data_IF_263061672898
#
_entry.id   IF_263061672898
#
_cell.length_a   1.000
_cell.length_b   1.000
_cell.length_c   1.000
_cell.angle_alpha   90.00
_cell.angle_beta   90.00
_cell.angle_gamma   90.00
#
_symmetry.space_group_name_H-M   'P 1'
#
loop_
_entity.id
_entity.type
_entity.pdbx_description
1 polymer ?
#
# COMPACT_ATOMS: atom_id res chain seq x y z
N UNK A 1 20.01 24.20 -17.14
CA UNK A 1 20.62 23.03 -15.92
C UNK A 1 20.22 21.45 -16.28
N UNK A 2 20.62 20.75 -16.72
CA UNK A 2 19.73 19.36 -17.45
C UNK A 2 20.60 18.20 -15.91
N UNK A 3 19.61 17.41 -16.02
CA UNK A 3 19.73 16.48 -15.83
C UNK A 3 20.41 15.71 -14.25
N UNK A 4 20.05 15.69 -12.87
CA UNK A 4 21.08 15.34 -12.31
C UNK A 4 19.57 14.47 -11.44
N UNK A 5 19.30 13.58 -12.25
CA UNK A 5 17.98 12.37 -11.98
C UNK A 5 18.51 11.80 -10.67
N UNK A 6 17.44 12.13 -9.91
CA UNK A 6 17.44 11.02 -8.21
C UNK A 6 17.45 9.44 -9.16
N UNK A 7 18.05 8.81 -7.42
CA UNK A 7 18.12 7.52 -7.91
C UNK A 7 17.02 6.52 -7.58
N UNK A 8 16.24 6.11 -8.58
CA UNK A 8 14.79 5.67 -8.27
C UNK A 8 15.28 3.91 -8.17
N UNK A 9 14.51 3.28 -7.42
CA UNK A 9 14.05 1.85 -7.49
C UNK A 9 12.60 1.40 -7.58
N UNK A 10 11.93 0.25 -8.35
CA UNK A 10 10.92 0.09 -7.51
C UNK A 10 11.25 -1.78 -7.34
N UNK A 11 10.36 -2.06 -5.87
CA UNK A 11 10.18 -3.21 -5.87
C UNK A 11 8.31 -3.98 -5.83
N UNK A 12 8.07 -4.80 -6.58
CA UNK A 12 7.22 -5.92 -7.01
C UNK A 12 7.18 -6.73 -5.59
N UNK A 13 6.43 -7.14 -4.81
CA UNK A 13 6.18 -8.66 -3.63
C UNK A 13 4.41 -8.67 -4.24
N UNK A 14 4.49 -9.93 -3.45
CA UNK A 14 3.43 -10.56 -3.51
C UNK A 14 3.70 -11.82 -1.91
N UNK A 15 3.55 -13.23 -2.27
CA UNK A 15 4.14 -14.01 -1.13
C UNK A 15 5.83 -14.21 -1.33
N UNK A 16 6.85 -13.36 -2.09
CA UNK A 16 7.76 -13.47 -2.42
C UNK A 16 7.90 -12.17 -3.47
N UNK A 17 9.45 -11.48 -2.86
CA UNK A 17 9.80 -10.22 -3.95
C UNK A 17 9.69 -11.02 -5.66
N UNK A 18 8.99 -10.17 -6.14
CA UNK A 18 9.03 -10.16 -7.79
C UNK A 18 10.04 -9.78 -8.59
N UNK A 19 10.83 -10.19 -8.47
CA UNK A 19 12.31 -9.84 -9.59
C UNK A 19 11.79 -9.78 -10.52
N UNK A 20 11.38 -10.05 -11.87
CA UNK A 20 10.97 -9.37 -12.61
C UNK A 20 10.42 -7.70 -12.90
N UNK A 21 9.63 -7.90 -11.53
CA UNK A 21 8.92 -6.75 -11.53
C UNK A 21 9.91 -5.75 -10.19
N UNK A 22 11.14 -6.02 -10.29
CA UNK A 22 12.03 -4.80 -9.36
C UNK A 22 13.12 -4.40 -10.20
N UNK A 23 13.15 -3.10 -10.67
CA UNK A 23 13.88 -2.05 -11.06
C UNK A 23 15.16 -1.95 -9.77
N UNK A 24 16.40 -2.46 -9.77
CA UNK A 24 17.60 -1.80 -9.77
C UNK A 24 17.70 -0.24 -9.82
N UNK A 25 18.47 0.35 -8.27
CA UNK A 25 18.98 2.05 -8.33
C UNK A 25 19.49 2.45 -9.67
N UNK A 26 18.68 3.12 -10.25
CA UNK A 26 18.59 3.28 -11.91
C UNK A 26 18.66 5.36 -12.08
N UNK A 27 19.31 5.70 -12.47
CA UNK A 27 19.10 7.55 -13.10
C UNK A 27 18.63 7.41 -14.64
N UNK A 28 18.15 6.61 -14.98
CA UNK A 28 17.49 6.01 -15.99
C UNK A 28 15.78 6.29 -16.16
N UNK A 29 15.49 7.30 -16.23
CA UNK A 29 13.90 7.41 -15.50
C UNK A 29 12.96 6.68 -17.06
N UNK A 30 13.16 6.53 -18.29
CA UNK A 30 12.34 6.04 -19.73
C UNK A 30 12.69 4.63 -19.14
N UNK A 31 13.47 4.14 -18.73
CA UNK A 31 13.36 2.38 -18.59
C UNK A 31 12.57 1.98 -17.37
N UNK A 32 12.36 3.04 -16.37
CA UNK A 32 11.87 3.22 -15.66
C UNK A 32 9.94 2.99 -16.09
N UNK A 33 9.73 4.18 -16.31
CA UNK A 33 9.06 4.38 -17.42
C UNK A 33 8.11 2.88 -17.93
N UNK A 34 8.85 2.43 -18.76
CA UNK A 34 8.61 1.23 -19.42
C UNK A 34 8.30 -0.41 -18.75
N UNK A 35 9.19 -0.12 -17.20
CA UNK A 35 8.95 -1.27 -16.18
C UNK A 35 7.15 -0.93 -15.72
N UNK A 36 6.93 0.09 -15.22
CA UNK A 36 5.89 0.72 -14.68
C UNK A 36 4.53 0.37 -15.17
N UNK A 37 5.15 0.70 -16.50
CA UNK A 37 3.66 -0.08 -17.86
C UNK A 37 3.52 -0.95 -17.88
N UNK A 38 4.71 -2.15 -17.83
CA UNK A 38 4.65 -3.47 -17.75
C UNK A 38 4.00 -3.83 -16.28
N UNK A 39 3.82 -3.16 -15.30
CA UNK A 39 3.04 -3.36 -13.92
C UNK A 39 1.57 -3.52 -14.34
N UNK A 40 1.30 -2.20 -15.21
CA UNK A 40 -0.33 -2.00 -15.40
C UNK A 40 -0.72 -2.86 -15.87
N UNK A 41 0.00 -4.02 -16.67
CA UNK A 41 -0.88 -5.22 -17.70
C UNK A 41 -0.36 -6.75 -16.29
N UNK A 42 0.03 -6.39 -15.44
CA UNK A 42 -0.09 -7.94 -14.16
C UNK A 42 -0.84 -7.78 -13.70
N UNK A 43 -2.18 -8.48 -14.14
CA UNK A 43 -3.42 -8.76 -13.59
C UNK A 43 -3.50 -9.97 -12.89
N UNK A 44 -2.28 -10.59 -11.66
CA UNK A 44 -1.86 -11.79 -11.26
C UNK A 44 -2.44 -11.30 -9.94
N UNK A 45 -4.02 -11.22 -9.60
CA UNK A 45 -4.36 -11.18 -8.25
C UNK A 45 -3.93 -12.13 -7.04
N UNK A 46 -3.76 -11.79 -6.15
CA UNK A 46 -3.99 -11.78 -4.81
C UNK A 46 -3.08 -13.65 -4.58
N UNK A 47 -1.27 -13.39 -4.36
CA UNK A 47 -0.71 -14.31 -3.74
C UNK A 47 -0.14 -13.95 -2.48
N UNK A 48 -0.55 -13.87 -1.33
CA UNK A 48 -0.12 -13.67 0.18
C UNK A 48 1.19 -12.38 0.13
N UNK A 49 1.18 -12.01 1.51
CA UNK A 49 1.90 -10.71 1.88
C UNK A 49 3.45 -11.13 2.25
N UNK A 50 3.64 -12.48 2.14
CA UNK A 50 4.58 -13.20 3.51
C UNK A 50 5.94 -12.58 2.82
N UNK A 51 6.38 -12.04 1.20
CA UNK A 51 7.77 -11.37 0.54
C UNK A 51 7.79 -10.29 0.76
N UNK A 52 7.00 -9.22 1.86
CA UNK A 52 7.05 -7.57 2.24
C UNK A 52 8.52 -8.08 3.44
N UNK A 53 8.63 -9.29 4.17
CA UNK A 53 9.77 -9.16 4.50
C UNK A 53 10.99 -9.17 3.84
N UNK A 54 11.24 -9.68 2.87
CA UNK A 54 12.05 -9.87 2.34
C UNK A 54 12.50 -8.14 1.55
N UNK A 55 12.22 -7.72 1.14
CA UNK A 55 11.63 -6.49 0.92
C UNK A 55 12.84 -5.43 1.06
N UNK A 56 13.12 -5.43 2.75
CA UNK A 56 14.56 -4.60 3.05
C UNK A 56 16.15 -5.13 2.51
N UNK A 57 16.11 -5.97 1.90
CA UNK A 57 17.21 -6.65 1.21
C UNK A 57 17.50 -6.14 0.44
N UNK A 58 16.46 -5.47 -0.64
CA UNK A 58 16.42 -5.26 -1.74
C UNK A 58 17.09 -3.84 -1.75
N UNK A 59 16.47 -2.78 -0.46
CA UNK A 59 16.98 -1.63 -0.20
C UNK A 59 18.43 -1.09 -0.39
N UNK A 60 18.28 0.35 -1.14
CA UNK A 60 20.10 0.47 -1.07
C UNK A 60 20.45 0.80 0.35
N UNK A 61 21.99 0.67 0.64
CA UNK A 61 22.25 0.87 1.67
C UNK A 61 22.63 2.22 2.36
N UNK A 62 22.34 3.29 1.52
CA UNK A 62 21.88 5.00 2.05
C UNK A 62 20.84 5.30 1.85
N UNK A 63 20.32 5.91 3.21
CA UNK A 63 18.70 6.60 3.38
C UNK A 63 18.49 7.15 2.15
N UNK A 64 17.46 6.38 2.22
CA UNK A 64 16.75 6.70 1.28
C UNK A 64 15.16 7.18 1.17
N UNK A 65 14.36 7.60 0.72
CA UNK A 65 12.25 8.31 0.47
C UNK A 65 12.00 6.42 0.01
N UNK A 66 11.08 5.79 0.34
CA UNK A 66 10.28 4.93 0.71
C UNK A 66 9.53 5.07 0.58
N UNK A 67 8.69 4.85 -0.50
CA UNK A 67 7.37 4.76 -0.64
C UNK A 67 6.68 3.00 -0.69
N UNK A 68 5.88 2.88 0.15
CA UNK A 68 5.37 1.81 0.71
C UNK A 68 3.80 1.76 0.34
N UNK A 69 3.25 1.13 -0.97
CA UNK A 69 2.17 1.28 -1.08
C UNK A 69 1.29 -0.10 -0.94
N UNK A 70 0.25 -0.16 -0.46
CA UNK A 70 -0.26 -1.72 0.12
C UNK A 70 -2.02 -1.36 0.36
N UNK A 71 -2.57 -2.55 0.03
CA UNK A 71 -4.17 -2.30 1.18
C UNK A 71 -3.72 -2.76 2.68
N UNK A 72 -2.51 -3.22 3.37
CA UNK A 72 -2.22 -3.01 4.50
C UNK A 72 -3.00 -4.51 5.31
N UNK A 73 -3.56 -5.01 4.42
CA UNK A 73 -4.72 -6.35 5.30
C UNK A 73 -3.83 -7.61 5.72
N UNK A 74 -2.04 -7.15 5.93
CA UNK A 74 -1.37 -8.17 6.71
C UNK A 74 -1.51 -8.38 7.97
N UNK A 75 -0.86 -9.01 9.17
CA UNK A 75 -0.75 -9.02 10.04
C UNK A 75 0.05 -7.68 10.90
N UNK A 76 -0.43 -6.71 11.95
CA UNK A 76 0.05 -5.51 12.48
C UNK A 76 1.47 -5.81 12.90
N UNK A 77 1.72 -7.09 13.41
CA UNK A 77 3.03 -7.48 13.73
C UNK A 77 4.22 -7.74 11.97
N UNK A 78 3.59 -7.76 11.14
CA UNK A 78 4.46 -8.17 10.02
C UNK A 78 4.54 -6.39 9.96
N UNK A 79 3.70 -5.34 9.64
CA UNK A 79 3.93 -4.38 9.25
C UNK A 79 5.26 -3.14 10.14
N UNK A 80 5.73 -3.58 11.79
CA UNK A 80 5.85 -3.52 12.50
C UNK A 80 7.62 -3.56 12.30
N UNK A 81 7.68 -4.52 12.06
CA UNK A 81 8.96 -5.81 11.91
C UNK A 81 9.22 -4.96 10.49
N UNK A 82 8.66 -4.92 9.09
CA UNK A 82 9.22 -4.63 8.18
C UNK A 82 9.66 -3.10 8.21
N UNK A 83 8.60 -2.37 8.97
CA UNK A 83 9.22 -0.78 9.37
C UNK A 83 10.19 -0.77 10.01
N UNK A 84 10.53 -1.77 11.20
CA UNK A 84 11.50 -1.52 11.71
C UNK A 84 13.32 -2.31 10.77
N UNK A 85 12.81 -3.01 9.68
CA UNK A 85 13.61 -3.42 9.29
C UNK A 85 13.76 -2.30 7.86
N UNK A 86 13.35 -1.73 7.72
CA UNK A 86 13.63 -0.10 7.15
C UNK A 86 13.87 0.78 7.79
N UNK A 87 14.20 0.62 9.15
CA UNK A 87 14.24 2.17 9.81
C UNK A 87 15.35 3.13 9.35
N UNK A 88 16.81 2.75 8.46
CA UNK A 88 17.43 3.41 8.29
C UNK A 88 16.39 4.54 6.55
N UNK A 89 15.86 3.89 6.28
CA UNK A 89 14.68 4.93 5.45
C UNK A 89 13.35 5.68 5.79
N UNK A 90 13.66 7.08 5.12
CA UNK A 90 12.18 7.76 5.41
C UNK A 90 10.87 6.70 4.38
N UNK A 91 10.19 6.16 5.22
CA UNK A 91 9.41 5.11 4.93
C UNK A 91 7.94 5.96 4.94
N UNK A 92 7.20 6.20 3.86
CA UNK A 92 5.62 6.94 3.43
C UNK A 92 4.70 5.84 2.73
N UNK A 93 4.43 5.54 4.49
CA UNK A 93 2.96 4.25 4.08
C UNK A 93 2.14 4.89 3.11
N UNK A 94 1.52 4.50 1.87
CA UNK A 94 0.31 4.57 0.93
C UNK A 94 -0.34 3.30 1.18
N UNK A 95 -1.62 4.06 1.54
CA UNK A 95 -2.64 2.85 2.20
C UNK A 95 -4.07 3.06 1.15
N UNK A 96 -3.79 2.09 0.34
CA UNK A 96 -5.25 2.13 -0.68
C UNK A 96 -6.10 1.51 -0.31
N UNK A 97 -7.41 2.00 -0.18
CA UNK A 97 -8.83 1.70 0.35
C UNK A 97 -9.56 2.01 -0.36
N UNK A 98 -10.59 1.73 -0.74
CA UNK A 98 -12.13 2.13 -1.44
C UNK A 98 -12.88 2.45 -0.25
N UNK A 99 -13.11 3.34 0.30
CA UNK A 99 -13.90 3.74 1.04
C UNK A 99 -15.25 3.72 0.29
N UNK A 100 -15.26 3.68 -0.77
CA UNK A 100 -16.63 3.94 -1.58
C UNK A 100 -17.54 2.46 -1.85
N UNK A 101 -16.33 1.61 -2.06
CA UNK A 101 -17.00 0.01 -2.01
C UNK A 101 -18.28 -0.24 -0.88
N UNK A 102 -17.71 0.04 0.68
CA UNK A 102 -18.35 -0.27 1.82
C UNK A 102 -19.64 1.20 1.57
N UNK A 103 -19.26 2.31 1.71
CA UNK A 103 -20.30 3.08 1.50
C UNK A 103 -21.63 2.89 0.71
N UNK A 104 -21.48 2.26 -0.67
CA UNK A 104 -22.24 1.68 -1.35
C UNK A 104 -22.82 0.24 -0.94
N UNK A 105 -22.57 -0.23 0.13
CA UNK A 105 -22.98 -1.46 0.27
C UNK A 105 -24.79 -1.04 0.94
N UNK A 106 -25.42 -2.16 -0.23
CA UNK A 106 -27.02 -1.71 0.24
C UNK A 106 -27.31 -2.05 1.74
N UNK A 107 -28.47 -0.97 1.97
CA UNK A 107 -29.01 -1.06 3.01
C UNK A 107 -29.24 -1.98 3.50
N UNK A 108 -30.35 -3.28 2.94
CA UNK A 108 -31.12 -4.46 2.94
C UNK A 108 -30.67 -4.92 1.87
N UNK A 109 -30.19 -6.44 1.86
CA UNK A 109 -30.50 -7.31 0.22
C UNK A 109 -28.85 -8.19 0.46
N UNK A 110 -28.88 -8.71 -0.96
CA UNK A 110 -27.83 -9.71 -1.41
C UNK A 110 -26.94 -9.06 -2.02
N UNK A 111 -25.35 -8.35 -1.65
CA UNK A 111 -24.45 -7.97 -2.65
C UNK A 111 -23.39 -9.29 -2.79
N UNK A 112 -23.09 -8.94 -3.92
CA UNK A 112 -21.71 -9.84 -3.86
C UNK A 112 -20.49 -9.13 -3.58
N UNK A 113 -19.30 -10.23 -2.73
CA UNK A 113 -18.49 -9.79 -2.27
C UNK A 113 -17.50 -10.67 -2.76
N UNK A 114 -16.39 -9.94 -2.87
CA UNK A 114 -15.40 -11.12 -3.34
C UNK A 114 -14.49 -11.48 -2.45
N UNK A 115 -14.83 -12.60 -2.18
CA UNK A 115 -14.37 -13.01 -0.86
C UNK A 115 -12.22 -12.78 -0.85
N UNK A 116 -11.69 -12.46 -0.48
CA UNK A 116 -9.98 -12.39 -0.19
C UNK A 116 -9.31 -13.43 -0.34
N UNK A 117 -10.03 -14.40 0.77
CA UNK A 117 -9.12 -15.41 0.59
C UNK A 117 -9.13 -16.68 -1.09
N UNK A 118 -10.65 -16.79 -1.25
CA UNK A 118 -11.15 -17.79 -2.45
C UNK A 118 -10.96 -16.86 -3.72
N UNK A 119 -10.81 -15.60 -3.96
CA UNK A 119 -11.41 -14.90 -5.06
C UNK A 119 -12.80 -15.19 -5.80
N UNK A 120 -13.30 -15.95 -4.80
CA UNK A 120 -14.97 -16.59 -5.20
C UNK A 120 -15.73 -15.29 -5.05
N UNK A 121 -17.04 -15.39 -6.04
CA UNK A 121 -18.35 -13.87 -5.64
C UNK A 121 -18.67 -14.70 -4.42
N UNK A 122 -19.25 -14.43 -2.91
CA UNK A 122 -19.62 -14.86 -2.23
C UNK A 122 -20.96 -13.84 -2.07
N UNK A 123 -22.00 -14.20 -2.25
CA UNK A 123 -23.84 -13.61 -1.95
C UNK A 123 -24.13 -13.24 -0.62
N UNK A 124 -23.60 -12.10 0.02
CA UNK A 124 -23.57 -12.39 1.26
C UNK A 124 -24.99 -11.12 1.33
N UNK A 125 -25.95 -12.12 2.05
CA UNK A 125 -27.14 -11.53 2.99
C UNK A 125 -26.51 -10.14 3.84
N UNK A 126 -26.53 -9.05 3.10
CA UNK A 126 -26.46 -7.80 4.14
C UNK A 126 -27.28 -7.60 5.33
N UNK A 127 -27.61 -7.59 6.53
CA UNK A 127 -28.08 -7.40 7.29
C UNK A 127 -27.41 -5.91 8.16
N UNK A 128 -28.36 -5.23 8.99
CA UNK A 128 -27.76 -3.83 9.26
C UNK A 128 -26.52 -4.09 10.75
N UNK A 129 -26.60 -5.73 11.40
CA UNK A 129 -25.67 -5.35 12.08
C UNK A 129 -24.24 -6.06 11.49
N UNK A 130 -23.97 -6.99 10.55
CA UNK A 130 -23.13 -7.58 9.44
C UNK A 130 -22.21 -6.18 9.18
N UNK A 131 -23.29 -5.20 8.16
CA UNK A 131 -22.77 -4.30 8.11
C UNK A 131 -21.96 -3.10 8.95
N UNK A 132 -22.72 -3.13 10.29
CA UNK A 132 -22.20 -2.35 11.34
C UNK A 132 -20.84 -2.73 11.66
N UNK A 133 -20.82 -4.21 11.64
CA UNK A 133 -19.90 -5.43 12.32
C UNK A 133 -18.55 -4.97 10.84
N UNK A 134 -18.93 -4.82 9.62
CA UNK A 134 -17.67 -4.52 9.18
C UNK A 134 -17.20 -2.95 8.83
N UNK A 135 -17.92 -1.73 9.37
CA UNK A 135 -17.64 -0.86 9.50
C UNK A 135 -16.82 -0.43 10.58
N UNK A 136 -17.29 -1.38 11.94
CA UNK A 136 -16.78 -1.00 12.85
C UNK A 136 -15.27 -1.75 12.77
N UNK A 137 -15.41 -3.11 12.33
CA UNK A 137 -13.79 -3.41 11.91
C UNK A 137 -13.02 -2.76 11.23
N UNK A 138 -13.37 -2.26 10.19
CA UNK A 138 -12.91 -1.33 8.98
C UNK A 138 -12.00 -0.23 9.75
N UNK A 139 -12.94 0.52 11.13
CA UNK A 139 -12.34 1.32 11.74
C UNK A 139 -11.41 1.15 12.59
N UNK A 140 -11.79 0.12 13.20
CA UNK A 140 -10.58 -0.63 14.36
C UNK A 140 -9.01 -0.76 13.25
N UNK A 141 -9.01 -1.62 12.57
CA UNK A 141 -8.04 -1.49 11.52
C UNK A 141 -7.55 -0.38 11.11
N UNK A 142 -8.38 1.16 10.89
CA UNK A 142 -7.58 1.95 10.49
C UNK A 142 -6.90 2.78 11.73
N UNK A 143 -7.36 2.86 12.95
CA UNK A 143 -7.23 3.38 14.20
C UNK A 143 -5.13 2.69 14.35
N UNK A 144 -5.49 1.16 14.38
CA UNK A 144 -4.59 0.53 14.80
C UNK A 144 -3.50 0.65 13.57
N UNK A 145 -3.71 0.99 12.54
CA UNK A 145 -2.74 1.53 11.36
C UNK A 145 -1.79 3.06 11.88
N UNK A 146 -3.11 3.71 11.82
CA UNK A 146 -3.13 4.64 12.12
C UNK A 146 -1.46 4.95 13.58
N UNK A 147 -2.14 4.49 14.42
CA UNK A 147 -1.39 4.36 15.80
C UNK A 147 -0.36 3.77 15.60
N UNK A 148 0.05 2.63 14.59
CA UNK A 148 0.96 2.21 14.45
C UNK A 148 2.18 3.24 13.39
N UNK A 149 2.09 3.09 12.41
CA UNK A 149 2.73 3.89 11.58
C UNK A 149 3.19 5.82 11.88
N UNK A 150 1.97 6.02 13.37
CA UNK A 150 2.55 7.48 13.93
C UNK A 150 3.69 7.04 15.10
N UNK A 151 4.18 5.29 15.73
CA UNK A 151 5.38 5.46 16.47
C UNK A 151 6.83 5.27 15.75
N UNK A 152 6.28 5.25 14.44
CA UNK A 152 7.78 5.44 13.09
C UNK A 152 8.13 6.87 12.79
N UNK A 153 6.84 7.85 13.19
CA UNK A 153 7.39 8.63 12.26
C UNK A 153 6.75 8.88 11.39
N UNK A 154 5.96 8.02 10.67
CA UNK A 154 5.37 7.36 9.29
C UNK A 154 4.67 7.63 9.00
N UNK A 155 3.52 8.90 9.32
CA UNK A 155 2.07 9.37 8.57
C UNK A 155 1.60 8.55 7.43
N UNK A 156 0.47 8.12 7.81
CA UNK A 156 0.07 6.85 6.86
C UNK A 156 -0.89 7.91 5.60
N UNK A 157 -0.43 7.95 4.28
CA UNK A 157 -1.46 8.42 3.36
C UNK A 157 -2.58 7.38 2.93
N UNK A 158 -3.82 7.84 3.25
CA UNK A 158 -4.76 7.41 2.78
C UNK A 158 -5.30 7.33 1.37
N UNK A 159 -5.27 6.95 0.64
CA UNK A 159 -5.68 7.47 -1.10
C UNK A 159 -7.05 6.83 -1.29
N UNK A 160 -8.38 7.15 -2.14
CA UNK A 160 -9.46 7.29 -2.10
C UNK A 160 -9.19 7.27 -3.68
N UNK A 161 -9.03 6.17 -4.16
CA UNK A 161 -9.95 5.90 -5.93
C UNK A 161 -9.17 6.99 -6.92
N UNK A 162 -9.29 7.90 -6.45
CA UNK A 162 -8.77 8.92 -7.75
C UNK A 162 -7.12 9.83 -7.26
N UNK A 163 -6.29 9.34 -7.75
CA UNK A 163 -4.95 10.04 -7.33
C UNK A 163 -4.90 11.31 -8.15
N UNK A 164 -4.31 12.30 -7.25
CA UNK A 164 -4.36 13.62 -7.39
C UNK A 164 -3.12 14.19 -6.83
N UNK A 165 -1.87 14.38 -7.94
CA UNK A 165 -0.89 15.05 -7.31
C UNK A 165 -0.61 16.06 -6.23
N UNK A 166 -2.13 16.83 -5.76
CA UNK A 166 -2.16 17.84 -4.74
C UNK A 166 -1.96 17.07 -3.51
N UNK A 167 -2.03 15.80 -3.52
CA UNK A 167 -2.65 14.83 -2.38
C UNK A 167 -1.42 14.97 -1.51
N UNK A 168 -0.08 14.01 -2.24
CA UNK A 168 1.17 14.15 -1.91
C UNK A 168 1.85 15.36 -1.53
N UNK A 169 1.86 16.49 -2.42
CA UNK A 169 2.19 17.62 -1.96
C UNK A 169 1.71 18.08 -0.52
N UNK A 170 0.37 18.26 -0.24
CA UNK A 170 -0.14 18.64 0.85
C UNK A 170 0.06 17.66 2.17
N UNK A 171 0.65 16.09 1.78
CA UNK A 171 1.17 15.47 2.67
C UNK A 171 2.23 15.70 2.96
N UNK A 172 3.62 15.86 2.32
CA UNK A 172 4.78 16.99 2.83
C UNK A 172 4.86 18.15 3.59
N UNK A 173 3.89 18.98 3.09
CA UNK A 173 3.64 20.33 3.42
C UNK A 173 2.98 20.18 5.02
N UNK A 174 2.44 18.76 5.29
CA UNK A 174 1.55 18.84 6.75
C UNK A 174 2.67 17.91 7.49
N UNK A 175 3.70 16.99 7.14
CA UNK A 175 4.02 16.09 7.77
C UNK A 175 5.46 16.10 7.89
N UNK A 176 6.14 17.16 7.10
CA UNK A 176 7.45 17.21 6.61
C UNK A 176 8.03 18.49 6.72
N UNK A 177 8.17 18.90 7.98
CA UNK A 177 9.27 20.28 8.57
C UNK A 177 10.37 20.72 8.01
N UNK A 178 10.82 21.19 6.58
CA UNK A 178 12.04 21.76 6.50
C UNK A 178 12.63 21.89 7.24
#
# INVERSE_FOLDING_TARGET
>A
AYHTGDLFSFIGYNSHVLEDYTLPLSRNLHQSTEAIAQLHDYHVMRVGSEGVTDVPNFLGQSRGLVFWISDFHMPLSVIEQTLTAMSAHQVIPIVLWDDEEYKKLPKFGFGTMIDPETGLNRTLFFRYEVRAKFITAFNDRRHALEKLFLKFDSPALFMHADYKPETLTHYFEQNTTL
#
